data_IF_304040805110
#
_entry.id   IF_304040805110
#
_cell.length_a   1.000
_cell.length_b   1.000
_cell.length_c   1.000
_cell.angle_alpha   90.00
_cell.angle_beta   90.00
_cell.angle_gamma   90.00
#
_symmetry.space_group_name_H-M   'P 1'
#
loop_
_entity.id
_entity.type
_entity.pdbx_description
1 polymer ?
#
# COMPACT_ATOMS: atom_id res chain seq x y z
N UNK A 1 13.77 7.42 36.21
CA UNK A 1 13.27 7.85 37.68
C UNK A 1 13.02 6.73 39.15
N UNK A 2 12.18 5.62 38.19
CA UNK A 2 11.94 4.14 39.40
C UNK A 2 13.55 3.80 39.57
N UNK A 3 14.73 3.68 38.86
CA UNK A 3 16.06 3.15 39.41
C UNK A 3 16.60 4.28 40.34
N UNK A 4 16.56 5.44 40.65
CA UNK A 4 16.68 6.26 40.91
C UNK A 4 16.20 6.00 42.59
N UNK A 5 15.03 5.50 43.09
CA UNK A 5 14.04 5.78 43.87
C UNK A 5 14.70 3.73 44.31
N UNK A 6 14.62 3.51 43.54
CA UNK A 6 15.04 1.52 43.59
C UNK A 6 16.55 1.85 44.75
N UNK A 7 17.11 2.88 43.72
CA UNK A 7 18.67 2.71 44.58
C UNK A 7 18.35 3.40 45.98
N UNK A 8 17.69 4.40 46.57
CA UNK A 8 17.38 5.28 47.73
C UNK A 8 16.95 4.05 48.45
N UNK A 9 16.40 3.21 48.50
CA UNK A 9 15.55 2.22 48.83
C UNK A 9 17.13 1.49 49.56
N UNK A 10 17.83 0.94 48.36
CA UNK A 10 18.83 0.12 48.27
C UNK A 10 19.78 1.03 49.53
N UNK A 11 20.06 1.93 49.50
CA UNK A 11 21.26 2.39 50.19
C UNK A 11 20.86 2.67 51.45
N UNK A 12 19.47 3.10 51.74
CA UNK A 12 18.77 2.76 53.11
C UNK A 12 18.77 1.19 53.88
N UNK A 13 18.89 0.60 52.81
CA UNK A 13 18.58 -0.89 53.64
C UNK A 13 20.00 -1.31 53.92
N UNK A 14 21.09 -0.77 53.05
CA UNK A 14 22.69 -1.26 53.36
C UNK A 14 23.12 0.02 54.70
N UNK A 15 22.51 0.94 54.52
CA UNK A 15 22.74 1.37 56.12
C UNK A 15 22.02 1.58 56.79
N UNK A 16 21.00 0.76 57.09
CA UNK A 16 20.16 0.08 58.16
C UNK A 16 19.30 1.61 58.59
N UNK A 17 18.71 2.52 57.91
CA UNK A 17 18.52 3.65 58.13
C UNK A 17 16.96 4.03 57.49
N UNK A 18 16.41 2.75 57.05
CA UNK A 18 15.30 3.11 56.98
C UNK A 18 14.05 2.91 57.93
N UNK A 19 13.35 3.54 57.48
CA UNK A 19 12.45 3.75 58.36
C UNK A 19 10.88 3.80 57.68
N UNK A 20 9.49 3.40 58.69
CA UNK A 20 8.17 3.01 58.17
C UNK A 20 7.91 4.03 57.19
N UNK A 21 7.91 5.27 57.60
CA UNK A 21 7.71 6.60 56.56
C UNK A 21 8.79 7.14 55.34
N UNK A 22 10.16 6.55 55.70
CA UNK A 22 10.10 5.99 54.14
C UNK A 22 9.93 5.68 53.06
N UNK A 23 9.88 3.90 53.93
CA UNK A 23 8.95 3.32 52.74
C UNK A 23 7.77 4.03 52.53
N UNK A 24 6.88 4.03 53.24
CA UNK A 24 5.55 5.10 52.41
C UNK A 24 5.92 6.29 51.42
N UNK A 25 6.73 6.99 51.60
CA UNK A 25 7.28 8.26 50.48
C UNK A 25 8.21 7.49 49.61
N UNK A 26 8.64 6.54 49.45
CA UNK A 26 9.09 5.78 48.64
C UNK A 26 7.89 5.30 47.47
N UNK A 27 7.21 4.62 48.18
CA UNK A 27 5.90 4.03 47.66
C UNK A 27 5.25 5.13 47.25
N UNK A 28 5.20 6.02 47.77
CA UNK A 28 3.80 7.28 47.52
C UNK A 28 4.77 7.84 45.88
N UNK A 29 5.86 7.37 45.86
CA UNK A 29 6.86 8.71 44.92
C UNK A 29 6.61 7.51 43.18
N UNK A 30 6.87 6.37 43.88
CA UNK A 30 6.82 5.34 42.81
C UNK A 30 5.33 5.40 42.00
N UNK A 31 4.26 5.33 42.74
CA UNK A 31 3.08 5.50 42.80
C UNK A 31 2.32 6.86 41.68
N UNK A 32 3.06 8.00 41.91
CA UNK A 32 2.88 8.98 41.41
C UNK A 32 3.61 9.15 40.26
N UNK A 33 5.09 8.59 39.75
CA UNK A 33 6.21 8.21 38.86
C UNK A 33 4.94 6.97 37.56
N UNK A 34 4.37 6.16 38.22
CA UNK A 34 3.61 5.35 37.76
C UNK A 34 2.49 5.89 36.89
N UNK A 35 2.19 6.94 37.24
CA UNK A 35 0.76 7.83 37.23
C UNK A 35 1.37 8.72 36.05
N UNK A 36 2.41 9.50 36.22
CA UNK A 36 2.55 10.49 35.30
C UNK A 36 3.17 9.78 33.75
N UNK A 37 3.85 8.96 34.10
CA UNK A 37 4.53 7.90 33.09
C UNK A 37 3.16 7.19 32.45
N UNK A 38 1.88 6.93 32.81
CA UNK A 38 0.50 6.50 31.92
C UNK A 38 0.10 7.93 31.24
N UNK A 39 0.17 8.75 32.04
CA UNK A 39 -0.28 10.13 31.13
C UNK A 39 0.69 10.65 29.99
N UNK A 40 1.28 10.10 30.25
CA UNK A 40 2.81 10.67 29.07
C UNK A 40 2.62 9.66 27.92
N UNK A 41 2.61 8.95 28.33
CA UNK A 41 2.26 7.25 27.41
C UNK A 41 1.16 7.33 26.29
N UNK A 42 -0.31 8.00 27.63
CA UNK A 42 -1.36 7.80 27.18
C UNK A 42 -1.34 9.31 25.67
N UNK A 43 -0.78 10.01 26.16
CA UNK A 43 -0.82 11.70 25.52
C UNK A 43 0.00 11.31 23.89
N UNK A 44 1.22 10.75 24.51
CA UNK A 44 2.12 10.40 23.46
C UNK A 44 1.71 9.49 22.42
N UNK A 45 1.04 8.23 22.54
CA UNK A 45 0.16 7.28 21.76
C UNK A 45 -1.29 7.89 21.21
N UNK A 46 -1.70 8.99 22.07
CA UNK A 46 -3.04 9.88 21.27
C UNK A 46 -2.81 10.65 19.95
N UNK A 47 -1.37 11.44 20.35
CA UNK A 47 -0.80 12.20 19.52
C UNK A 47 -0.56 11.83 17.75
N UNK A 48 0.72 10.62 17.99
CA UNK A 48 1.35 9.63 17.14
C UNK A 48 0.33 9.10 15.99
N UNK A 49 -0.85 8.76 16.97
CA UNK A 49 -1.88 7.80 16.25
C UNK A 49 -2.66 9.18 15.88
N UNK A 50 -2.92 10.23 15.97
CA UNK A 50 -3.68 10.99 15.93
C UNK A 50 -3.19 11.38 14.20
N UNK A 51 -2.05 11.92 14.52
CA UNK A 51 -1.00 12.89 13.33
C UNK A 51 -0.90 11.47 12.17
N UNK A 52 -0.73 10.16 12.73
CA UNK A 52 -0.64 9.04 11.20
C UNK A 52 -1.87 8.77 10.41
N UNK A 53 -3.12 8.79 11.20
CA UNK A 53 -4.07 8.78 10.37
C UNK A 53 -4.46 9.95 9.77
N UNK A 54 -4.27 11.30 10.56
CA UNK A 54 -4.69 12.28 9.29
C UNK A 54 -3.57 12.46 8.12
N UNK A 55 -2.27 12.09 8.78
CA UNK A 55 -1.50 12.41 7.32
C UNK A 55 -1.79 11.28 6.35
N UNK A 56 -2.25 10.27 6.58
CA UNK A 56 -1.98 8.88 6.14
C UNK A 56 -3.93 9.28 5.44
N UNK A 57 -4.77 9.59 5.88
CA UNK A 57 -5.89 10.10 5.01
C UNK A 57 -5.55 10.88 3.72
N UNK A 58 -4.92 12.01 4.16
CA UNK A 58 -4.82 13.06 3.11
C UNK A 58 -3.63 12.53 1.71
N UNK A 59 -2.69 11.38 2.06
CA UNK A 59 -2.37 10.65 0.99
C UNK A 59 -3.13 9.76 0.74
N UNK A 60 -4.36 9.09 0.79
CA UNK A 60 -5.11 8.32 0.22
C UNK A 60 -5.81 8.85 -0.93
N UNK A 61 -6.68 10.45 -0.09
CA UNK A 61 -7.18 11.42 -0.88
C UNK A 61 -6.50 11.52 -2.30
N UNK A 62 -5.29 11.74 -2.07
CA UNK A 62 -3.90 12.31 -3.22
C UNK A 62 -3.90 11.29 -4.18
N UNK A 63 -3.75 9.60 -3.72
CA UNK A 63 -3.58 8.33 -4.76
C UNK A 63 -4.72 8.55 -5.47
N UNK A 64 -5.88 8.61 -4.65
CA UNK A 64 -7.29 8.38 -5.29
C UNK A 64 -7.45 9.38 -6.70
N UNK A 65 -6.61 10.60 -6.19
CA UNK A 65 -6.90 11.60 -6.90
C UNK A 65 -6.21 11.66 -7.97
N UNK A 66 -4.79 11.09 -7.85
CA UNK A 66 -3.60 10.63 -8.74
C UNK A 66 -4.25 9.55 -10.04
N UNK A 67 -4.84 8.55 -8.81
CA UNK A 67 -5.13 7.27 -9.67
C UNK A 67 -6.40 8.05 -11.22
N UNK A 68 -7.28 8.19 -10.49
CA UNK A 68 -8.45 8.91 -11.66
C UNK A 68 -8.06 9.61 -12.95
N UNK A 69 -6.57 10.51 -12.77
CA UNK A 69 -5.64 10.78 -13.88
C UNK A 69 -5.11 10.13 -14.70
N UNK A 70 -4.52 8.94 -14.26
CA UNK A 70 -3.78 7.90 -14.75
C UNK A 70 -4.74 7.16 -16.67
N UNK A 71 -3.70 7.36 -17.10
CA UNK A 71 -4.15 6.82 -18.53
C UNK A 71 -4.51 5.37 -18.50
N UNK A 72 -5.84 4.85 -19.54
CA UNK A 72 -6.51 3.81 -19.00
C UNK A 72 -5.57 2.61 -19.00
N UNK A 73 -3.82 2.62 -19.89
CA UNK A 73 -3.17 1.94 -19.97
C UNK A 73 -2.41 1.45 -18.69
N UNK A 74 -2.41 2.04 -18.20
CA UNK A 74 -1.50 1.53 -16.68
C UNK A 74 -2.91 0.53 -15.38
N UNK A 75 -4.38 0.59 -16.05
CA UNK A 75 -4.86 -0.22 -14.86
C UNK A 75 -4.93 -1.87 -15.88
N UNK A 76 -3.33 -2.39 -16.16
CA UNK A 76 -3.37 -3.42 -16.90
C UNK A 76 -4.15 -4.74 -15.34
N UNK A 77 -4.40 -6.28 -16.08
CA UNK A 77 -4.44 -6.79 -14.42
C UNK A 77 -3.30 -7.55 -13.68
N UNK A 78 -1.97 -7.01 -14.26
CA UNK A 78 -1.12 -7.05 -13.42
C UNK A 78 -0.91 -5.76 -12.43
N UNK A 79 -1.17 -4.54 -12.49
CA UNK A 79 -0.93 -3.16 -12.15
C UNK A 79 -2.39 -2.64 -11.45
N UNK A 80 -3.38 -3.45 -11.83
CA UNK A 80 -5.01 -3.73 -10.90
C UNK A 80 -4.22 -4.23 -9.28
N UNK A 81 -3.62 -5.40 -9.35
CA UNK A 81 -3.06 -6.23 -8.17
C UNK A 81 -2.10 -5.38 -7.47
N UNK A 82 -1.03 -4.33 -8.23
CA UNK A 82 -0.28 -4.14 -7.53
C UNK A 82 -1.03 -2.54 -6.98
N UNK A 83 -1.80 -1.76 -7.47
CA UNK A 83 -2.46 -0.61 -6.75
C UNK A 83 -2.99 -1.20 -5.28
N UNK A 84 -4.12 -2.52 -5.89
CA UNK A 84 -4.70 -2.93 -4.59
C UNK A 84 -4.06 -3.11 -3.57
N UNK A 85 -2.71 -3.96 -3.50
CA UNK A 85 -1.77 -3.94 -2.51
C UNK A 85 -1.40 -2.68 -1.83
N UNK A 86 -0.80 -1.35 -2.75
CA UNK A 86 -0.76 -0.41 -2.04
C UNK A 86 -1.67 0.09 -1.41
N UNK A 87 -2.67 0.71 -1.72
CA UNK A 87 -3.88 0.72 -1.69
C UNK A 87 -4.15 -0.01 -0.12
N UNK A 88 -4.78 -1.02 0.00
CA UNK A 88 -5.20 -1.69 1.30
C UNK A 88 -4.08 -2.29 1.91
N UNK A 89 -2.67 -2.98 1.76
CA UNK A 89 -1.92 -3.19 2.18
C UNK A 89 -0.71 -2.10 2.88
N UNK A 90 -0.02 -1.96 1.66
CA UNK A 90 0.79 -0.74 1.85
C UNK A 90 0.55 0.32 3.03
N UNK A 91 -0.48 0.79 2.38
CA UNK A 91 -0.61 2.22 3.41
C UNK A 91 -0.96 1.98 4.39
N UNK A 92 -2.40 0.71 4.75
CA UNK A 92 -1.86 0.38 6.32
C UNK A 92 -1.12 -0.06 6.98
N UNK A 93 -0.21 -1.00 6.17
CA UNK A 93 0.98 -1.00 6.90
C UNK A 93 1.87 0.49 7.65
N UNK A 94 2.02 1.13 6.69
CA UNK A 94 2.71 2.07 7.15
C UNK A 94 1.91 3.16 7.99
N UNK A 95 0.20 3.18 8.03
CA UNK A 95 -0.12 4.21 8.70
C UNK A 95 -0.16 3.52 10.45
N UNK A 96 -0.20 2.38 10.59
CA UNK A 96 -0.17 1.65 11.79
C UNK A 96 1.10 1.49 12.21
N UNK A 97 2.38 1.87 11.49
CA UNK A 97 3.80 0.56 11.86
C UNK A 97 4.31 2.36 12.28
N UNK A 98 4.34 3.28 10.91
CA UNK A 98 5.68 4.27 10.97
C UNK A 98 5.62 5.14 12.34
N UNK A 99 4.02 5.87 12.36
CA UNK A 99 4.46 6.65 13.73
C UNK A 99 5.07 5.79 15.17
N UNK A 100 4.44 4.57 15.45
CA UNK A 100 5.30 3.54 16.43
C UNK A 100 6.71 3.35 16.25
N UNK A 101 7.03 3.00 14.99
CA UNK A 101 8.45 2.75 14.96
C UNK A 101 9.46 4.00 15.14
N UNK A 102 8.87 5.06 14.79
CA UNK A 102 9.93 6.09 14.80
C UNK A 102 9.79 6.75 16.43
N UNK A 103 8.72 6.96 16.71
CA UNK A 103 8.51 7.09 18.25
C UNK A 103 9.40 6.01 19.33
N UNK A 104 8.86 4.95 18.88
CA UNK A 104 9.70 3.96 19.68
C UNK A 104 11.38 3.39 19.74
N UNK A 105 11.78 3.92 18.09
CA UNK A 105 13.20 4.07 18.14
C UNK A 105 13.65 5.62 18.76
N UNK A 106 12.92 6.56 18.64
CA UNK A 106 13.05 7.81 19.46
C UNK A 106 13.65 7.55 21.12
N UNK A 107 12.51 7.05 21.30
CA UNK A 107 12.54 6.62 23.04
C UNK A 107 13.67 5.37 23.35
N UNK A 108 14.35 4.39 22.23
CA UNK A 108 15.02 3.59 23.25
C UNK A 108 16.62 4.11 22.64
N UNK A 109 16.78 5.23 21.76
CA UNK A 109 17.79 6.20 21.60
C UNK A 109 17.93 6.72 22.74
N UNK A 110 16.93 7.87 23.36
CA UNK A 110 17.01 8.17 24.70
C UNK A 110 17.24 7.94 25.76
N UNK A 111 16.61 6.65 25.90
CA UNK A 111 16.76 5.47 26.99
C UNK A 111 18.12 5.15 26.60
N UNK A 112 18.50 4.66 25.76
CA UNK A 112 20.07 4.30 25.63
C UNK A 112 21.03 5.52 26.20
N UNK A 113 21.29 6.78 25.73
CA UNK A 113 21.98 7.78 26.03
C UNK A 113 21.82 7.57 27.40
N UNK A 114 20.56 8.17 28.17
CA UNK A 114 20.14 8.17 29.51
C UNK A 114 20.94 7.28 30.05
N UNK A 115 20.72 6.23 30.02
CA UNK A 115 21.20 4.95 30.59
C UNK A 115 22.86 4.80 30.99
N UNK A 116 23.11 4.93 29.75
CA UNK A 116 24.89 5.05 29.59
C UNK A 116 25.48 6.49 30.46
N UNK A 117 24.67 7.53 30.34
CA UNK A 117 24.97 8.95 31.22
C UNK A 117 24.72 8.61 32.85
N UNK A 118 23.77 7.49 33.12
CA UNK A 118 23.98 7.23 34.35
C UNK A 118 25.16 6.43 34.63
N UNK A 119 25.36 5.31 33.96
CA UNK A 119 26.68 4.44 34.34
C UNK A 119 27.80 5.05 34.55
N UNK A 120 28.23 6.44 33.46
CA UNK A 120 29.26 7.83 33.99
C UNK A 120 29.32 8.06 35.26
N UNK A 121 27.58 8.47 35.57
CA UNK A 121 27.92 8.96 36.77
C UNK A 121 27.93 8.40 38.03
N UNK A 122 27.62 7.06 37.92
CA UNK A 122 27.98 5.87 39.12
C UNK A 122 29.03 5.88 38.89
N UNK A 123 29.86 5.62 38.26
CA UNK A 123 31.18 5.40 38.10
C UNK A 123 32.02 5.18 36.76
N UNK A 124 33.07 6.02 35.97
CA UNK A 124 33.52 6.34 34.74
C UNK A 124 34.01 4.95 34.35
N UNK A 125 34.73 4.31 34.92
CA UNK A 125 35.34 2.75 34.45
C UNK A 125 33.76 1.83 33.92
N UNK A 126 33.13 1.99 35.08
CA UNK A 126 31.80 1.47 34.88
C UNK A 126 31.18 2.06 33.10
N UNK A 127 30.94 2.98 33.19
CA UNK A 127 30.36 3.83 32.03
C UNK A 127 31.24 3.61 30.44
N UNK A 128 32.78 3.32 30.73
CA UNK A 128 33.05 3.18 29.60
C UNK A 128 33.25 1.99 29.01
N UNK A 129 33.07 0.51 30.09
CA UNK A 129 33.13 -0.86 29.53
C UNK A 129 31.66 -0.71 28.95
N UNK A 130 30.55 0.33 29.74
CA UNK A 130 29.05 0.32 29.00
C UNK A 130 29.41 0.78 27.34
N UNK A 131 30.48 1.95 27.35
CA UNK A 131 30.44 2.86 26.39
C UNK A 131 30.85 2.03 25.36
N UNK A 132 32.13 0.98 24.99
CA UNK A 132 32.79 -0.20 24.75
C UNK A 132 31.87 -1.12 24.25
N UNK A 133 30.90 -1.61 24.94
CA UNK A 133 30.18 -2.77 24.53
C UNK A 133 29.41 -2.08 23.43
N UNK A 134 28.52 -0.94 23.94
CA UNK A 134 27.79 -0.30 22.63
C UNK A 134 28.29 -0.40 21.17
N UNK A 135 29.22 0.54 21.47
CA UNK A 135 30.10 0.85 20.44
C UNK A 135 30.38 -0.87 18.97
N UNK A 136 30.78 -1.40 20.11
CA UNK A 136 30.97 -3.08 19.43
C UNK A 136 29.96 -3.32 19.05
N UNK A 137 28.58 -3.50 19.62
CA UNK A 137 27.41 -3.88 19.19
C UNK A 137 27.30 -2.99 18.21
N UNK A 138 26.96 -1.48 18.29
CA UNK A 138 27.05 -1.34 16.88
C UNK A 138 27.62 -1.28 15.54
N UNK A 139 28.95 -1.51 15.64
CA UNK A 139 30.29 -2.47 14.52
C UNK A 139 28.81 -3.69 14.23
N UNK A 140 28.97 -4.53 14.87
CA UNK A 140 28.24 -5.61 14.68
C UNK A 140 26.63 -5.66 14.26
N UNK A 141 25.94 -4.96 14.01
CA UNK A 141 24.82 -4.60 13.67
C UNK A 141 25.00 -3.77 12.62
N UNK A 142 25.66 -3.23 12.39
CA UNK A 142 26.03 -2.62 10.73
C UNK A 142 26.23 -3.71 9.58
N UNK A 143 27.13 -5.08 10.23
CA UNK A 143 27.37 -6.37 9.75
C UNK A 143 26.33 -7.37 9.33
N UNK A 144 25.73 -7.33 10.67
CA UNK A 144 24.33 -7.72 10.37
C UNK A 144 23.09 -7.07 9.47
N UNK A 145 23.01 -5.73 9.80
CA UNK A 145 22.46 -5.26 8.45
C UNK A 145 22.43 -5.55 6.96
N UNK A 146 23.97 -5.07 6.67
CA UNK A 146 24.17 -5.42 5.37
C UNK A 146 23.82 -6.97 4.63
N UNK A 147 23.87 -8.29 5.74
CA UNK A 147 23.45 -9.22 5.67
C UNK A 147 22.02 -9.26 5.72
N UNK A 148 21.07 -8.83 6.80
CA UNK A 148 19.44 -8.99 6.48
C UNK A 148 19.10 -7.73 5.48
N UNK A 149 19.72 -6.95 5.05
CA UNK A 149 19.11 -6.12 3.86
C UNK A 149 19.18 -7.31 2.26
N UNK A 150 20.65 -7.72 2.19
CA UNK A 150 20.76 -8.50 1.38
C UNK A 150 19.96 -10.00 1.15
N UNK A 151 19.23 -10.61 2.22
CA UNK A 151 18.75 -11.76 2.09
C UNK A 151 17.72 -11.88 2.34
N UNK A 152 16.82 -10.66 2.69
CA UNK A 152 15.62 -9.96 2.59
C UNK A 152 14.73 -9.68 1.55
N UNK A 153 15.73 -9.11 0.07
CA UNK A 153 15.21 -8.74 -0.84
C UNK A 153 15.16 -10.35 -1.61
N UNK A 154 15.74 -11.20 -1.18
CA UNK A 154 15.65 -12.94 -1.79
C UNK A 154 14.55 -13.57 -1.23
N UNK A 155 14.03 -13.35 -0.12
CA UNK A 155 13.20 -13.96 0.66
C UNK A 155 12.07 -12.83 0.29
N UNK A 156 11.94 -11.63 -0.15
CA UNK A 156 10.66 -10.89 -0.79
C UNK A 156 10.64 -11.57 -2.00
N UNK A 157 10.93 -11.83 -3.25
CA UNK A 157 11.43 -12.66 -4.48
C UNK A 157 10.71 -13.02 -4.38
N UNK A 158 10.80 -14.73 -3.36
CA UNK A 158 10.26 -15.82 -3.34
C UNK A 158 8.94 -15.88 -2.74
N UNK A 159 8.61 -14.94 -1.85
CA UNK A 159 7.01 -14.93 -1.36
C UNK A 159 6.22 -14.20 -2.48
N UNK A 160 6.49 -13.14 -3.36
CA UNK A 160 5.91 -12.53 -4.16
C UNK A 160 5.44 -14.23 -5.12
N UNK A 161 6.65 -15.17 -5.69
CA UNK A 161 6.62 -15.91 -6.54
C UNK A 161 5.65 -17.25 -6.04
N UNK A 162 5.67 -17.38 -4.80
CA UNK A 162 4.76 -18.67 -4.06
C UNK A 162 3.69 -17.91 -3.96
N UNK A 163 3.08 -16.85 -4.10
CA UNK A 163 1.70 -15.98 -4.13
C UNK A 163 1.15 -16.42 -5.38
N UNK A 164 2.04 -16.05 -6.27
CA UNK A 164 1.82 -16.02 -8.01
C UNK A 164 1.31 -17.06 -8.23
N UNK A 165 2.01 -18.33 -7.67
CA UNK A 165 1.69 -19.85 -7.88
C UNK A 165 0.13 -19.96 -7.24
N UNK A 166 0.33 -19.76 -5.98
CA UNK A 166 -1.06 -19.83 -5.18
C UNK A 166 -1.86 -19.24 -5.84
N UNK A 167 -2.45 -18.33 -6.15
CA UNK A 167 -3.54 -17.22 -7.37
C UNK A 167 -3.75 -18.20 -8.55
N UNK A 168 -2.27 -18.45 -9.30
CA UNK A 168 -1.98 -19.32 -10.50
C UNK A 168 -3.33 -20.68 -10.28
N UNK A 169 -3.09 -21.68 -9.46
CA UNK A 169 -3.75 -22.60 -9.10
C UNK A 169 -4.79 -22.09 -8.60
N UNK A 170 -5.44 -21.66 -7.95
CA UNK A 170 -6.62 -21.39 -7.45
C UNK A 170 -7.99 -20.83 -9.00
N UNK A 171 -7.04 -19.72 -9.13
CA UNK A 171 -7.60 -19.54 -10.92
C UNK A 171 -7.97 -20.45 -11.50
N UNK A 172 -6.86 -21.37 -11.60
CA UNK A 172 -7.16 -22.53 -12.95
C UNK A 172 -7.50 -23.72 -12.26
N UNK A 173 -8.02 -23.73 -10.93
CA UNK A 173 -8.40 -24.84 -10.44
C UNK A 173 -9.97 -25.46 -11.10
N UNK A 174 -10.28 -25.25 -11.76
CA UNK A 174 -11.34 -25.50 -12.69
C UNK A 174 -11.01 -26.61 -13.70
N UNK A 175 -10.05 -25.81 -14.40
CA UNK A 175 -9.21 -26.52 -15.60
C UNK A 175 -8.58 -27.90 -14.83
N UNK A 176 -7.58 -27.64 -13.50
CA UNK A 176 -7.03 -28.61 -13.01
C UNK A 176 -7.70 -29.88 -12.82
N UNK A 177 -8.82 -29.52 -12.10
CA UNK A 177 -10.26 -30.46 -12.10
C UNK A 177 -10.43 -31.29 -13.35
N UNK A 178 -10.87 -30.47 -14.46
CA UNK A 178 -11.17 -31.39 -15.45
C UNK A 178 -10.35 -31.98 -16.89
N UNK A 179 -9.14 -31.76 -16.36
CA UNK A 179 -8.16 -32.47 -16.62
C UNK A 179 -7.54 -33.31 -16.13
N UNK A 180 -8.22 -33.18 -15.23
CA UNK A 180 -6.91 -34.29 -13.62
C UNK A 180 -5.62 -34.41 -13.66
N UNK A 181 -5.34 -33.00 -13.51
CA UNK A 181 -4.13 -32.45 -13.21
C UNK A 181 -3.64 -32.47 -12.21
N UNK A 182 -4.19 -32.71 -11.05
CA UNK A 182 -4.42 -32.07 -9.55
C UNK A 182 -2.85 -32.71 -8.63
N UNK A 183 -2.50 -34.17 -9.35
CA UNK A 183 -1.11 -34.90 -8.79
C UNK A 183 0.16 -33.79 -9.08
N UNK A 184 -0.24 -33.08 -10.43
CA UNK A 184 0.81 -32.58 -11.28
C UNK A 184 1.14 -31.07 -11.08
N UNK A 185 0.05 -30.26 -10.56
CA UNK A 185 0.04 -28.73 -10.10
C UNK A 185 0.13 -28.60 -8.87
N UNK A 186 -0.36 -29.66 -7.90
CA UNK A 186 -0.28 -30.13 -6.45
C UNK A 186 0.99 -30.24 -6.34
N UNK A 187 1.92 -31.08 -7.11
CA UNK A 187 3.47 -31.26 -6.68
C UNK A 187 4.23 -29.86 -7.19
N UNK A 188 3.86 -29.33 -7.86
CA UNK A 188 4.85 -27.28 -8.61
C UNK A 188 4.42 -27.05 -7.39
N UNK A 189 3.05 -26.76 -7.04
CA UNK A 189 2.52 -26.14 -5.49
C UNK A 189 3.16 -26.38 -4.53
N UNK A 190 3.53 -28.00 -4.37
CA UNK A 190 4.13 -28.11 -3.09
C UNK A 190 5.77 -27.73 -2.88
N UNK A 191 6.19 -27.81 -4.51
CA UNK A 191 7.47 -27.49 -4.87
C UNK A 191 8.04 -26.23 -4.21
N UNK A 192 6.73 -24.80 -4.51
CA UNK A 192 7.10 -23.97 -4.23
C UNK A 192 7.10 -23.33 -2.95
N UNK A 193 5.87 -24.22 -1.96
CA UNK A 193 6.04 -23.72 -0.27
C UNK A 193 7.51 -24.83 0.08
N UNK A 194 7.77 -25.86 -0.46
CA UNK A 194 9.05 -26.36 -0.02
C UNK A 194 10.42 -25.23 -0.22
N UNK A 195 10.17 -24.24 -1.33
CA UNK A 195 11.64 -23.47 -1.81
C UNK A 195 11.66 -22.06 -1.04
N UNK A 196 9.99 -21.68 -0.62
CA UNK A 196 9.84 -20.48 0.26
C UNK A 196 10.39 -20.96 1.50
N UNK A 197 10.13 -21.92 2.23
CA UNK A 197 10.59 -22.59 3.31
C UNK A 197 11.93 -22.55 3.65
N UNK A 198 12.50 -23.03 2.39
CA UNK A 198 14.02 -23.72 2.54
C UNK A 198 14.30 -21.81 2.73
N UNK A 199 14.48 -21.09 1.81
CA UNK A 199 14.32 -19.45 1.55
C UNK A 199 14.79 -19.05 3.01
N UNK A 200 13.42 -19.39 3.43
CA UNK A 200 13.17 -18.80 5.29
C UNK A 200 14.28 -19.07 6.17
N UNK A 201 14.59 -20.58 6.51
CA UNK A 201 15.45 -21.21 6.69
C UNK A 201 16.54 -20.79 6.46
N UNK A 202 16.99 -20.41 5.36
CA UNK A 202 18.44 -20.00 4.95
C UNK A 202 18.58 -18.33 6.03
N UNK A 203 17.95 -17.83 5.77
CA UNK A 203 17.68 -16.26 5.99
C UNK A 203 17.99 -16.38 7.68
N UNK A 204 17.21 -17.42 8.04
CA UNK A 204 17.05 -17.25 10.05
C UNK A 204 18.48 -18.28 9.99
N UNK A 205 18.90 -19.18 9.13
CA UNK A 205 20.21 -19.72 9.66
C UNK A 205 21.81 -18.40 9.40
N UNK A 206 21.92 -17.91 8.98
CA UNK A 206 22.47 -16.72 8.29
C UNK A 206 22.41 -15.50 9.87
N UNK A 207 21.01 -15.08 9.99
CA UNK A 207 20.84 -13.83 10.58
C UNK A 207 21.14 -14.84 12.14
N UNK A 208 21.39 -15.82 12.71
CA UNK A 208 21.06 -16.37 13.70
C UNK A 208 22.82 -16.31 14.57
N UNK A 209 23.60 -16.34 13.94
CA UNK A 209 24.98 -16.43 14.22
C UNK A 209 25.20 -14.86 14.59
N UNK A 210 24.95 -13.92 13.80
CA UNK A 210 25.22 -12.69 13.98
C UNK A 210 24.00 -11.96 15.36
N UNK A 211 22.80 -12.39 15.97
CA UNK A 211 22.01 -12.41 17.07
C UNK A 211 22.43 -12.82 18.28
N UNK A 212 23.15 -14.35 17.90
CA UNK A 212 24.11 -14.61 18.99
C UNK A 212 25.03 -14.04 19.51
N UNK A 213 25.67 -13.59 18.45
CA UNK A 213 27.38 -12.70 19.06
C UNK A 213 26.79 -11.07 19.19
N UNK A 214 25.87 -10.48 19.26
CA UNK A 214 24.84 -9.44 20.13
C UNK A 214 25.00 -9.79 21.54
N UNK A 215 23.93 -11.23 21.40
CA UNK A 215 23.54 -11.59 22.61
C UNK A 215 24.61 -12.07 23.75
N UNK A 216 25.91 -12.72 23.33
CA UNK A 216 27.09 -13.15 23.82
C UNK A 216 28.24 -11.54 24.28
N UNK A 217 27.96 -10.87 23.47
CA UNK A 217 28.48 -9.35 23.60
C UNK A 217 27.88 -8.99 24.66
N UNK A 218 27.04 -8.81 24.66
CA UNK A 218 26.27 -7.88 25.80
C UNK A 218 26.15 -8.79 27.03
N UNK A 219 25.87 -10.58 26.85
CA UNK A 219 26.49 -11.30 28.16
C UNK A 219 27.53 -10.93 28.74
N UNK A 220 28.73 -10.61 28.08
CA UNK A 220 30.24 -10.81 28.36
C UNK A 220 30.13 -9.01 29.08
N UNK A 221 29.57 -7.96 28.23
CA UNK A 221 29.55 -6.66 28.71
C UNK A 221 28.85 -6.90 30.24
N UNK A 222 27.91 -7.16 30.39
CA UNK A 222 26.95 -7.73 32.08
C UNK A 222 27.83 -7.88 32.92
N UNK A 223 28.37 -8.88 32.56
CA UNK A 223 29.34 -9.95 33.26
C UNK A 223 30.78 -9.21 33.58
N UNK A 224 31.34 -8.27 32.70
CA UNK A 224 32.44 -7.12 33.01
C UNK A 224 32.13 -6.27 34.24
N UNK A 225 30.97 -5.52 33.79
CA UNK A 225 30.43 -3.97 34.58
C UNK A 225 29.91 -5.03 35.21
N UNK A 226 29.26 -6.30 36.26
CA UNK A 226 29.17 -6.38 37.20
C UNK A 226 30.38 -7.23 38.12
N UNK A 227 31.18 -8.04 37.29
CA UNK A 227 32.70 -8.12 37.91
C UNK A 227 33.48 -7.00 38.61
N UNK A 228 33.51 -6.07 37.66
CA UNK A 228 34.15 -4.99 38.32
C UNK A 228 33.51 -3.70 39.47
N UNK A 229 32.57 -4.04 39.34
CA UNK A 229 31.42 -3.27 40.52
C UNK A 229 31.83 -3.84 41.70
N UNK A 230 31.86 -5.61 41.78
CA UNK A 230 32.18 -6.14 43.33
C UNK A 230 33.98 -5.40 43.84
N UNK A 231 34.57 -5.73 42.43
CA UNK A 231 35.81 -5.46 42.63
C UNK A 231 36.62 -3.75 43.26
N UNK A 232 35.46 -2.70 42.66
CA UNK A 232 35.46 -1.41 43.50
C UNK A 232 34.78 -0.96 44.83
N UNK A 233 33.77 -2.30 44.96
CA UNK A 233 33.64 -2.33 46.57
C UNK A 233 34.64 -3.11 47.30
N UNK A 234 34.66 -4.19 47.25
CA UNK A 234 36.03 -4.72 47.76
C UNK A 234 37.52 -3.62 47.98
N UNK A 235 37.55 -2.54 46.76
CA UNK A 235 38.56 -1.26 47.11
C UNK A 235 38.53 -0.20 47.72
N UNK A 236 36.65 -0.40 48.34
CA UNK A 236 36.28 0.74 48.79
C UNK A 236 35.80 1.92 47.85
N UNK A 237 36.01 1.80 46.81
CA UNK A 237 35.76 2.93 45.93
C UNK A 237 34.45 3.01 45.43
N UNK A 238 33.24 1.79 45.82
CA UNK A 238 31.84 1.87 46.00
C UNK A 238 31.44 1.36 47.12
N UNK A 239 30.07 1.72 47.50
CA UNK A 239 29.49 1.27 48.65
C UNK A 239 28.57 -0.21 47.91
N UNK A 240 28.31 -1.40 48.88
CA UNK A 240 27.55 -2.44 48.66
C UNK A 240 26.15 -1.44 48.38
N UNK A 241 25.46 -0.41 48.71
CA UNK A 241 24.18 0.14 47.78
C UNK A 241 24.63 0.59 46.28
N UNK A 242 25.72 0.81 45.86
CA UNK A 242 25.84 1.22 44.54
C UNK A 242 26.31 -0.17 43.65
N UNK A 243 26.54 -1.43 44.23
CA UNK A 243 27.03 -2.54 43.77
C UNK A 243 25.37 -3.40 43.81
N UNK A 244 24.77 -3.09 44.52
CA UNK A 244 22.89 -3.57 44.29
C UNK A 244 22.16 -3.12 43.17
N UNK A 245 22.41 -1.48 43.28
CA UNK A 245 21.87 -0.65 42.22
C UNK A 245 22.64 -1.36 40.83
N UNK A 246 23.59 -1.24 40.57
CA UNK A 246 24.16 -2.23 39.35
C UNK A 246 23.93 -3.19 38.78
N UNK A 247 23.64 -3.93 39.46
CA UNK A 247 23.06 -5.44 39.46
C UNK A 247 21.92 -5.73 39.33
N UNK A 248 21.08 -4.97 39.60
CA UNK A 248 19.59 -4.67 39.35
C UNK A 248 19.28 -3.85 38.08
N UNK A 249 20.21 -2.57 37.63
CA UNK A 249 20.14 -2.01 36.29
C UNK A 249 20.90 -2.65 35.30
N UNK A 250 21.64 -3.43 35.35
CA UNK A 250 22.72 -3.70 34.23
C UNK A 250 21.89 -4.40 33.32
N UNK A 251 20.98 -5.10 33.94
CA UNK A 251 20.31 -6.36 32.94
C UNK A 251 19.47 -5.18 31.79
N UNK A 252 18.89 -4.35 32.52
CA UNK A 252 18.07 -3.28 31.35
C UNK A 252 19.29 -2.51 30.22
N UNK A 253 20.20 -2.36 30.55
CA UNK A 253 21.11 -1.38 29.90
C UNK A 253 21.11 -1.64 28.57
N UNK A 254 21.15 -2.96 28.37
CA UNK A 254 21.37 -2.81 26.77
C UNK A 254 20.01 -3.76 26.35
N UNK A 255 19.01 -3.42 27.37
CA UNK A 255 17.20 -3.68 26.43
C UNK A 255 16.95 -3.03 25.06
N UNK A 256 17.20 -1.52 25.56
CA UNK A 256 16.74 -0.68 24.97
C UNK A 256 17.66 -0.31 23.26
N UNK A 257 18.83 -1.04 23.37
CA UNK A 257 20.06 -1.55 22.22
C UNK A 257 19.26 -2.39 21.10
N UNK A 258 18.75 -3.26 22.01
CA UNK A 258 18.64 -4.84 21.44
C UNK A 258 16.93 -4.19 20.83
N UNK A 259 16.05 -3.52 21.15
CA UNK A 259 14.79 -3.15 20.89
C UNK A 259 14.84 -2.68 19.52
N UNK A 260 15.73 -1.69 19.28
CA UNK A 260 16.59 -0.43 18.48
C UNK A 260 16.56 -0.98 16.97
N UNK A 261 17.52 -2.59 16.96
CA UNK A 261 17.67 -3.09 16.21
C UNK A 261 16.48 -3.54 15.31
N UNK A 262 15.66 -4.24 16.30
CA UNK A 262 14.42 -4.82 15.90
C UNK A 262 13.69 -3.72 15.04
N UNK A 263 13.44 -2.21 15.19
CA UNK A 263 12.86 -1.53 14.88
C UNK A 263 13.68 -0.83 13.33
N UNK A 264 14.81 -1.21 13.48
CA UNK A 264 15.49 -0.87 12.39
C UNK A 264 15.18 -1.91 11.20
N UNK A 265 14.66 -3.25 11.26
CA UNK A 265 14.18 -4.38 10.39
C UNK A 265 13.18 -3.74 9.85
N UNK A 266 12.09 -2.57 11.08
CA UNK A 266 11.07 -2.62 10.36
C UNK A 266 11.20 -1.04 9.51
N UNK A 267 11.72 -0.11 9.67
CA UNK A 267 12.04 1.07 8.52
C UNK A 267 12.37 0.46 7.13
N UNK A 268 13.18 -0.90 6.93
CA UNK A 268 13.48 -1.12 6.07
C UNK A 268 11.77 -1.79 4.98
N UNK A 269 11.39 -2.21 5.85
CA UNK A 269 10.04 -2.71 5.35
C UNK A 269 8.88 -1.43 4.81
N UNK A 270 8.99 -0.43 5.37
CA UNK A 270 8.25 0.58 5.85
C UNK A 270 8.79 1.10 4.28
N UNK A 271 10.22 1.28 4.24
CA UNK A 271 10.85 2.03 2.93
C UNK A 271 10.34 1.70 1.71
N UNK A 272 10.36 0.03 1.89
CA UNK A 272 10.16 -0.77 0.40
C UNK A 272 8.22 -0.41 0.35
N UNK A 273 8.01 -0.25 1.17
CA UNK A 273 6.34 -0.32 1.10
C UNK A 273 5.90 1.65 0.23
N UNK A 274 6.65 2.32 0.97
CA UNK A 274 7.04 3.84 0.67
C UNK A 274 7.41 3.87 -0.45
N UNK A 275 8.30 2.87 -1.46
CA UNK A 275 9.02 3.58 -2.69
C UNK A 275 7.78 2.69 -3.78
N UNK A 276 6.95 1.83 -3.14
CA UNK A 276 5.74 1.24 -4.10
C UNK A 276 4.82 2.44 -3.84
N UNK A 277 4.41 2.81 -2.88
CA UNK A 277 3.25 4.09 -3.28
C UNK A 277 4.26 5.33 -3.80
N UNK A 278 5.27 5.72 -3.74
CA UNK A 278 6.00 6.50 -4.47
C UNK A 278 5.78 6.38 -5.89
N UNK A 279 6.29 4.87 -6.79
CA UNK A 279 6.31 4.32 -8.12
C UNK A 279 4.86 4.72 -8.68
N UNK A 280 3.63 4.16 -7.73
CA UNK A 280 2.41 4.90 -8.21
C UNK A 280 2.15 5.81 -8.16
N UNK A 281 2.93 6.97 -7.81
CA UNK A 281 2.16 8.67 -7.80
C UNK A 281 3.34 8.76 -8.55
N UNK A 282 4.15 8.52 -8.99
CA UNK A 282 5.41 8.99 -9.69
C UNK A 282 4.93 8.68 -11.87
N UNK A 283 3.84 7.99 -11.34
CA UNK A 283 3.33 7.68 -13.21
C UNK A 283 3.09 8.63 -13.38
N UNK A 284 3.16 9.28 -14.90
CA UNK A 284 2.69 10.09 -15.50
C UNK A 284 1.30 10.76 -16.04
N UNK A 285 0.97 11.45 -15.16
CA UNK A 285 -0.74 11.86 -15.33
C UNK A 285 -1.37 12.07 -16.86
N UNK A 286 -2.57 11.72 -17.60
CA UNK A 286 -2.99 12.27 -18.64
C UNK A 286 -3.13 13.73 -18.73
N UNK A 287 -2.34 14.18 -19.69
CA UNK A 287 -2.47 15.84 -19.92
C UNK A 287 -3.68 16.29 -20.17
N UNK A 288 -4.23 16.98 -18.85
CA UNK A 288 -5.80 17.84 -18.87
C UNK A 288 -5.76 19.20 -19.26
N UNK A 289 -4.20 19.91 -19.54
CA UNK A 289 -4.49 21.14 -20.09
C UNK A 289 -4.82 21.59 -21.49
N UNK A 290 -5.64 20.98 -21.63
CA UNK A 290 -7.06 21.43 -22.95
C UNK A 290 -7.54 22.79 -22.84
N UNK A 291 -7.15 23.92 -23.64
CA UNK A 291 -8.05 24.63 -23.47
C UNK A 291 -8.92 24.88 -25.04
N UNK A 292 -8.91 24.48 -25.89
CA UNK A 292 -9.93 24.22 -26.68
C UNK A 292 -11.12 23.69 -26.15
N UNK A 293 -12.28 24.35 -27.37
CA UNK A 293 -13.39 23.76 -27.45
C UNK A 293 -14.11 22.87 -28.28
N UNK A 294 -14.86 21.83 -28.56
CA UNK A 294 -14.94 21.08 -29.67
C UNK A 294 -16.37 21.81 -29.87
N UNK A 295 -16.42 22.34 -31.76
CA UNK A 295 -17.65 23.12 -31.97
C UNK A 295 -18.48 22.41 -31.99
N UNK A 296 -19.92 23.54 -31.49
CA UNK A 296 -21.17 22.33 -32.17
C UNK A 296 -21.01 22.04 -33.19
N UNK A 297 -21.14 22.02 -34.31
CA UNK A 297 -21.29 21.79 -35.97
C UNK A 297 -19.65 21.76 -36.58
N UNK A 298 -19.45 20.70 -37.66
CA UNK A 298 -18.09 20.86 -38.03
C UNK A 298 -18.23 21.69 -39.40
N UNK A 299 -17.55 22.61 -39.70
CA UNK A 299 -16.96 23.37 -41.06
C UNK A 299 -17.65 22.99 -42.16
N UNK A 300 -18.20 23.14 -42.96
CA UNK A 300 -18.69 22.53 -44.41
C UNK A 300 -17.48 22.19 -45.31
N UNK A 301 -17.54 20.48 -45.33
CA UNK A 301 -16.82 19.62 -45.83
C UNK A 301 -15.86 19.42 -44.63
N UNK A 302 -15.70 19.28 -43.90
CA UNK A 302 -14.90 18.70 -42.00
C UNK A 302 -15.65 17.97 -41.79
N UNK A 303 -14.80 16.40 -41.60
CA UNK A 303 -15.43 15.67 -40.73
C UNK A 303 -15.59 15.27 -39.43
N UNK A 304 -16.91 15.07 -38.66
CA UNK A 304 -16.99 14.88 -37.64
C UNK A 304 -15.64 14.14 -36.96
N UNK A 305 -15.38 13.27 -37.27
CA UNK A 305 -14.00 12.89 -36.64
C UNK A 305 -12.58 12.29 -37.73
N UNK A 306 -11.52 12.88 -37.62
CA UNK A 306 -10.40 11.97 -38.10
C UNK A 306 -9.55 11.79 -37.60
N UNK A 307 -8.99 10.54 -38.16
CA UNK A 307 -7.64 10.37 -37.92
C UNK A 307 -6.39 10.50 -38.88
N UNK A 308 -5.33 11.35 -38.42
CA UNK A 308 -4.07 11.45 -39.34
C UNK A 308 -3.25 10.84 -39.14
N UNK A 309 -2.52 10.20 -39.92
CA UNK A 309 -1.21 9.77 -39.96
C UNK A 309 -0.92 9.07 -38.17
N UNK A 310 -2.00 8.27 -37.96
CA UNK A 310 -2.13 8.12 -36.21
C UNK A 310 -0.99 7.04 -36.80
N UNK A 311 0.04 6.90 -35.48
CA UNK A 311 1.04 5.83 -34.95
C UNK A 311 0.77 5.31 -33.28
N UNK A 312 0.37 4.26 -32.96
CA UNK A 312 0.24 3.89 -31.67
C UNK A 312 0.59 2.39 -31.48
N UNK A 313 1.58 2.30 -30.49
CA UNK A 313 2.09 1.15 -29.38
C UNK A 313 1.45 0.87 -27.94
N UNK A 314 0.95 -0.05 -27.25
CA UNK A 314 1.08 -0.66 -25.91
C UNK A 314 2.51 -0.72 -25.62
N UNK A 315 3.04 0.28 -24.89
CA UNK A 315 4.64 -0.01 -24.39
C UNK A 315 5.90 0.41 -25.80
N UNK A 316 6.15 -1.19 -26.16
CA UNK A 316 6.89 -1.12 -27.02
C UNK A 316 7.03 -1.79 -28.09
N UNK A 317 5.11 -2.18 -28.12
CA UNK A 317 4.54 -3.07 -29.22
C UNK A 317 3.70 -2.32 -30.16
N UNK A 318 4.24 -1.71 -31.69
CA UNK A 318 3.07 -0.77 -32.77
C UNK A 318 2.21 -1.79 -32.66
N UNK A 319 1.12 -1.04 -32.75
CA UNK A 319 -0.18 -1.22 -33.24
C UNK A 319 -0.78 -0.85 -33.61
N UNK A 320 -0.82 0.18 -34.33
CA UNK A 320 -1.13 0.95 -35.48
C UNK A 320 -0.64 1.41 -36.06
N UNK A 321 -0.35 1.82 -37.39
CA UNK A 321 1.08 2.15 -38.13
C UNK A 321 0.12 3.09 -39.13
N UNK A 322 0.85 4.54 -38.95
CA UNK A 322 0.08 5.86 -40.00
C UNK A 322 -1.18 5.50 -40.51
N UNK A 323 -2.34 5.44 -39.51
CA UNK A 323 -3.38 5.05 -39.52
C UNK A 323 -3.85 6.39 -39.98
N UNK A 324 -4.82 6.58 -41.23
CA UNK A 324 -5.41 7.89 -41.88
C UNK A 324 -6.88 7.56 -41.99
N UNK A 325 -8.02 7.81 -41.36
CA UNK A 325 -9.49 8.05 -41.88
C UNK A 325 -10.71 8.70 -41.26
N UNK A 326 -11.64 9.60 -42.10
CA UNK A 326 -12.08 9.76 -41.75
C UNK A 326 -13.74 9.56 -41.50
N UNK A 327 -14.52 10.15 -40.28
CA UNK A 327 -15.82 9.54 -39.99
C UNK A 327 -17.01 10.95 -40.34
N UNK A 328 -18.24 10.97 -40.75
CA UNK A 328 -19.11 11.60 -41.36
C UNK A 328 -20.10 11.67 -40.63
N UNK A 329 -20.44 13.15 -39.87
CA UNK A 329 -21.87 13.22 -39.33
C UNK A 329 -22.91 12.65 -39.61
N UNK A 330 -23.72 11.56 -38.51
CA UNK A 330 -24.82 10.97 -38.90
C UNK A 330 -24.45 9.77 -40.02
N UNK A 331 -23.22 9.32 -39.94
CA UNK A 331 -22.96 7.78 -40.42
C UNK A 331 -22.68 6.63 -39.27
N UNK A 332 -22.73 6.01 -39.89
CA UNK A 332 -22.53 4.47 -39.58
C UNK A 332 -20.43 3.92 -39.85
N UNK A 333 -19.99 3.79 -39.17
CA UNK A 333 -18.55 3.35 -39.46
C UNK A 333 -18.23 1.91 -39.10
N UNK A 334 -18.00 0.83 -39.83
CA UNK A 334 -17.78 -0.21 -39.25
C UNK A 334 -16.25 -0.44 -39.58
N UNK A 335 -15.42 -1.04 -38.47
CA UNK A 335 -14.12 -1.44 -38.14
C UNK A 335 -14.38 -2.92 -38.86
N UNK A 336 -13.55 -3.36 -39.61
CA UNK A 336 -13.54 -4.71 -39.95
C UNK A 336 -12.13 -5.10 -40.27
N UNK A 337 -11.68 -6.48 -39.63
CA UNK A 337 -10.66 -7.02 -39.78
C UNK A 337 -10.71 -8.15 -38.62
N UNK A 338 -9.19 -9.13 -38.42
CA UNK A 338 -9.22 -10.11 -38.19
C UNK A 338 -8.69 -9.58 -36.73
N UNK A 339 -9.17 -10.48 -35.45
CA UNK A 339 -8.35 -10.38 -34.04
C UNK A 339 -6.94 -9.77 -33.96
N UNK A 340 -6.89 -9.03 -33.09
CA UNK A 340 -5.51 -7.92 -33.04
C UNK A 340 -5.40 -7.01 -33.71
N UNK A 341 -6.37 -6.70 -34.97
CA UNK A 341 -5.85 -5.95 -36.13
C UNK A 341 -6.13 -4.09 -35.59
N UNK A 342 -6.11 -3.84 -34.48
CA UNK A 342 -5.93 -2.46 -33.65
C UNK A 342 -7.60 -2.01 -34.03
N UNK A 343 -8.94 -2.61 -34.15
CA UNK A 343 -10.17 -2.33 -33.79
C UNK A 343 -10.79 -1.65 -32.68
N UNK A 344 -10.29 -1.89 -31.89
CA UNK A 344 -10.54 -1.71 -30.38
C UNK A 344 -9.54 -0.58 -29.94
N UNK A 345 -8.33 -0.42 -30.47
CA UNK A 345 -7.44 0.63 -30.14
C UNK A 345 -7.77 1.64 -30.65
N UNK A 346 -8.00 1.97 -31.81
CA UNK A 346 -8.92 2.80 -32.41
C UNK A 346 -10.10 3.49 -31.70
N UNK A 347 -11.04 2.91 -31.01
CA UNK A 347 -11.88 3.34 -30.73
C UNK A 347 -11.20 3.97 -29.05
N UNK A 348 -10.76 3.20 -28.60
CA UNK A 348 -9.54 3.76 -26.95
C UNK A 348 -9.12 4.95 -27.84
N UNK A 349 -8.25 5.47 -28.85
CA UNK A 349 -7.65 6.43 -28.94
C UNK A 349 -8.75 7.48 -28.86
N UNK A 350 -10.08 7.50 -29.90
CA UNK A 350 -11.03 8.19 -29.48
C UNK A 350 -11.28 8.97 -28.39
N UNK A 351 -11.61 7.69 -27.79
CA UNK A 351 -12.01 8.32 -26.50
C UNK A 351 -10.76 8.85 -25.42
N UNK A 352 -9.63 8.87 -25.63
CA UNK A 352 -8.34 9.55 -25.53
C UNK A 352 -8.32 8.55 -24.09
N UNK A 353 -8.46 7.07 -23.93
CA UNK A 353 -7.99 6.76 -22.75
C UNK A 353 -6.20 6.39 -23.11
N UNK A 354 -5.49 6.87 -23.97
CA UNK A 354 -4.24 6.88 -24.95
C UNK A 354 -4.21 7.93 -25.52
N UNK A 355 -3.02 8.60 -25.24
CA UNK A 355 -2.25 9.89 -26.19
C UNK A 355 -1.57 8.77 -27.66
N UNK A 356 -1.44 9.33 -28.96
CA UNK A 356 -1.25 8.85 -29.45
C UNK A 356 0.42 8.99 -29.92
N UNK A 357 0.94 8.42 -30.36
CA UNK A 357 2.72 8.17 -30.22
C UNK A 357 3.43 9.38 -31.67
N UNK A 358 2.03 8.72 -32.70
CA UNK A 358 2.49 10.60 -33.69
C UNK A 358 1.20 10.15 -34.48
N UNK A 359 1.08 11.67 -35.12
CA UNK A 359 -0.21 11.94 -35.81
C UNK A 359 -0.83 12.49 -34.58
N UNK A 360 -2.35 12.90 -34.80
CA UNK A 360 -3.46 13.01 -34.61
C UNK A 360 -5.08 13.12 -34.54
N UNK A 361 -5.56 12.97 -33.60
CA UNK A 361 -6.85 12.43 -33.90
C UNK A 361 -8.03 13.37 -33.42
N UNK A 362 -9.01 13.96 -34.10
CA UNK A 362 -9.44 15.52 -34.32
C UNK A 362 -10.92 15.00 -34.28
N UNK A 363 -12.05 15.88 -33.44
CA UNK A 363 -13.53 16.13 -33.22
C UNK A 363 -13.49 17.31 -34.07
N UNK A 364 -14.42 17.44 -35.37
CA UNK A 364 -14.71 18.38 -35.60
C UNK A 364 -13.47 19.87 -35.94
N UNK A 365 -12.79 19.29 -36.49
CA UNK A 365 -11.22 19.70 -36.50
C UNK A 365 -10.66 20.43 -35.63
N UNK A 366 -11.03 19.71 -34.08
CA UNK A 366 -10.18 20.48 -32.65
C UNK A 366 -8.88 18.91 -32.66
N UNK A 367 -8.07 18.82 -32.19
CA UNK A 367 -7.27 17.68 -31.40
C UNK A 367 -7.86 17.29 -30.29
N UNK A 368 -8.18 16.46 -30.02
CA UNK A 368 -8.57 15.93 -28.66
C UNK A 368 -7.47 15.78 -27.32
N UNK A 369 -6.63 16.33 -27.90
CA UNK A 369 -5.54 16.46 -27.13
C UNK A 369 -5.39 18.21 -26.28
N UNK A 370 -5.99 18.94 -26.69
CA UNK A 370 -5.89 20.50 -26.64
C UNK A 370 -7.48 20.56 -26.18
N UNK A 371 -8.53 19.43 -25.55
CA UNK A 371 -9.50 19.61 -25.26
C UNK A 371 -9.64 19.29 -23.85
N UNK A 372 -10.42 20.23 -23.07
CA UNK A 372 -10.19 19.22 -21.42
C UNK A 372 -11.20 18.00 -21.63
N UNK A 373 -10.83 16.67 -20.80
CA UNK A 373 -11.23 15.92 -20.89
C UNK A 373 -12.72 15.40 -20.10
N UNK A 374 -13.47 16.28 -19.61
CA UNK A 374 -14.41 16.28 -19.08
C UNK A 374 -15.42 16.79 -20.78
N UNK A 375 -15.28 17.70 -21.25
CA UNK A 375 -15.91 18.09 -22.42
C UNK A 375 -15.73 17.05 -23.98
N UNK A 376 -14.37 16.57 -23.54
CA UNK A 376 -14.42 15.43 -24.61
C UNK A 376 -15.28 13.94 -24.32
N UNK A 377 -15.29 13.89 -23.05
CA UNK A 377 -15.87 12.55 -22.74
C UNK A 377 -17.37 12.60 -22.71
N UNK A 378 -17.92 14.27 -22.67
CA UNK A 378 -19.53 14.29 -23.02
C UNK A 378 -19.82 14.03 -24.40
N UNK A 379 -18.63 14.02 -25.32
CA UNK A 379 -19.07 14.28 -26.72
C UNK A 379 -19.25 12.61 -27.28
N UNK A 380 -18.65 11.58 -26.22
CA UNK A 380 -18.10 9.87 -26.72
C UNK A 380 -18.93 9.34 -25.64
N UNK A 381 -19.59 8.26 -26.27
CA UNK A 381 -20.35 7.50 -25.46
C UNK A 381 -20.05 6.03 -26.39
N UNK A 382 -19.11 4.99 -24.96
CA UNK A 382 -18.60 4.06 -25.44
C UNK A 382 -19.36 2.63 -24.28
N UNK A 383 -19.53 1.46 -25.36
CA UNK A 383 -19.94 0.54 -24.88
C UNK A 383 -18.02 -0.50 -25.01
N UNK A 384 -17.81 -0.60 -23.45
CA UNK A 384 -17.04 -1.99 -23.56
C UNK A 384 -17.10 -3.35 -23.87
N UNK A 385 -15.94 -4.39 -24.56
CA UNK A 385 -16.62 -5.50 -25.16
C UNK A 385 -16.69 -6.15 -23.50
N UNK A 386 -15.79 -5.91 -22.83
CA UNK A 386 -15.99 -6.39 -21.66
C UNK A 386 -16.78 -5.53 -20.59
N UNK A 387 -17.94 -5.42 -20.27
CA UNK A 387 -19.06 -5.17 -19.73
C UNK A 387 -18.80 -4.47 -18.00
N UNK A 388 -18.29 -4.07 -17.22
CA UNK A 388 -18.49 -4.29 -15.83
C UNK A 388 -19.86 -3.16 -14.86
N UNK A 389 -20.54 -4.27 -14.61
CA UNK A 389 -21.52 -3.67 -13.20
C UNK A 389 -20.95 -3.46 -12.15
N UNK A 390 -21.48 -2.23 -12.07
CA UNK A 390 -21.01 -2.06 -9.74
C UNK A 390 -22.07 -3.15 -9.44
N UNK A 391 -21.42 -3.36 -8.27
CA UNK A 391 -22.44 -3.79 -7.19
C UNK A 391 -23.25 -2.62 -6.22
N UNK A 392 -24.52 -2.51 -7.01
CA UNK A 392 -25.79 -2.08 -7.08
C UNK A 392 -26.85 -2.43 -7.49
N UNK A 393 -27.89 -1.88 -7.58
CA UNK A 393 -29.49 -2.15 -8.41
C UNK A 393 -29.05 -1.66 -9.88
N UNK A 394 -29.42 -2.84 -10.69
CA UNK A 394 -29.54 -2.67 -12.05
C UNK A 394 -30.32 -0.91 -12.71
N UNK A 395 -31.24 -0.67 -11.78
CA UNK A 395 -31.79 0.92 -12.12
C UNK A 395 -30.60 1.46 -11.89
N UNK A 396 -29.25 1.95 -11.10
CA UNK A 396 -28.90 2.42 -10.52
C UNK A 396 -27.67 2.27 -11.73
N UNK A 397 -27.34 1.26 -12.06
CA UNK A 397 -26.33 0.39 -13.35
C UNK A 397 -26.19 1.38 -14.43
N UNK A 398 -28.04 1.28 -14.73
CA UNK A 398 -28.42 2.26 -15.70
C UNK A 398 -28.42 3.99 -15.63
N UNK A 399 -29.12 3.96 -14.68
CA UNK A 399 -29.03 5.61 -14.29
C UNK A 399 -27.74 6.44 -14.22
N UNK A 400 -26.63 6.08 -14.13
CA UNK A 400 -25.16 6.09 -14.58
C UNK A 400 -24.83 7.23 -15.57
N UNK A 401 -25.41 6.91 -16.73
CA UNK A 401 -25.23 7.38 -18.33
C UNK A 401 -26.10 8.65 -17.86
N UNK A 402 -26.99 9.10 -17.15
CA UNK A 402 -28.04 10.31 -16.84
C UNK A 402 -28.09 10.44 -15.55
N UNK A 403 -27.88 11.06 -14.53
CA UNK A 403 -28.17 11.42 -13.20
C UNK A 403 -29.49 11.39 -12.94
N UNK A 404 -29.74 12.29 -13.84
CA UNK A 404 -31.04 13.55 -13.43
C UNK A 404 -32.44 12.71 -14.44
N UNK A 405 -32.15 11.62 -14.99
CA UNK A 405 -32.85 11.24 -15.89
C UNK A 405 -34.33 10.84 -14.81
N UNK A 406 -35.41 10.86 -15.62
CA UNK A 406 -36.74 10.02 -14.65
C UNK A 406 -36.62 8.57 -14.76
N UNK A 407 -37.26 8.26 -14.00
CA UNK A 407 -37.64 6.62 -14.59
C UNK A 407 -38.48 6.31 -15.41
N UNK A 408 -39.44 6.78 -16.27
CA UNK A 408 -39.44 6.14 -17.41
C UNK A 408 -38.40 6.51 -18.34
N UNK A 409 -37.25 7.56 -18.41
CA UNK A 409 -36.33 7.61 -19.91
C UNK A 409 -35.32 6.28 -19.31
N UNK A 410 -35.61 6.06 -17.85
CA UNK A 410 -34.56 4.42 -17.88
C UNK A 410 -35.36 3.37 -18.09
N UNK A 411 -36.67 3.40 -18.44
CA UNK A 411 -37.25 2.07 -18.77
C UNK A 411 -37.62 2.60 -20.16
N UNK A 412 -38.02 3.48 -20.82
CA UNK A 412 -37.62 3.19 -22.37
C UNK A 412 -36.47 2.78 -22.88
N UNK A 413 -35.02 3.85 -22.13
CA UNK A 413 -33.72 3.30 -22.52
C UNK A 413 -33.35 1.38 -22.46
N UNK A 414 -34.07 0.87 -21.59
CA UNK A 414 -33.97 -0.66 -21.44
C UNK A 414 -34.92 -1.31 -22.48
N UNK A 415 -36.10 -0.27 -23.03
CA UNK A 415 -37.04 -1.16 -23.70
C UNK A 415 -36.17 -1.22 -24.96
N UNK A 416 -35.23 0.19 -25.62
CA UNK A 416 -34.68 0.10 -26.12
C UNK A 416 -33.53 -0.86 -26.63
N UNK A 417 -32.82 -0.84 -25.80
CA UNK A 417 -31.40 -2.07 -25.44
C UNK A 417 -32.12 -3.67 -25.12
N UNK A 418 -33.83 -4.02 -25.52
CA UNK A 418 -33.97 -4.65 -25.18
C UNK A 418 -33.75 -5.70 -23.82
N UNK A 419 -33.66 -5.32 -22.84
CA UNK A 419 -33.24 -5.87 -21.38
C UNK A 419 -34.42 -5.39 -20.62
N UNK A 420 -35.40 -4.53 -20.93
CA UNK A 420 -36.89 -4.49 -19.93
C UNK A 420 -37.40 -5.49 -19.60
N UNK A 421 -37.60 -6.90 -20.10
CA UNK A 421 -38.22 -7.99 -20.24
C UNK A 421 -37.67 -8.77 -19.12
N UNK A 422 -36.87 -9.11 -19.06
CA UNK A 422 -35.63 -9.69 -18.46
C UNK A 422 -35.78 -9.90 -17.34
N UNK A 423 -35.50 -8.13 -17.44
CA UNK A 423 -35.58 -7.52 -15.64
C UNK A 423 -36.96 -7.30 -14.81
N UNK A 424 -37.42 -7.14 -15.51
CA UNK A 424 -38.99 -7.56 -14.69
C UNK A 424 -39.84 -8.91 -14.53
N UNK A 425 -38.71 -9.80 -14.98
CA UNK A 425 -38.78 -11.01 -14.75
C UNK A 425 -37.84 -11.56 -13.35
N UNK A 426 -37.28 -10.59 -13.42
CA UNK A 426 -36.20 -10.65 -11.77
C UNK A 426 -37.19 -10.55 -10.69
N UNK A 427 -36.67 -11.30 -9.37
CA UNK A 427 -38.03 -11.17 -8.68
C UNK A 427 -38.31 -9.72 -7.97
N UNK A 428 -37.09 -9.17 -7.93
CA UNK A 428 -37.09 -7.23 -7.35
C UNK A 428 -36.73 -6.39 -8.80
N UNK A 429 -37.56 -6.59 -10.12
CA UNK A 429 -37.17 -6.01 -11.13
C UNK A 429 -35.96 -5.14 -11.20
N UNK A 430 -36.25 -3.99 -11.86
CA UNK A 430 -35.23 -2.54 -11.50
C UNK A 430 -34.28 -2.65 -9.85
N UNK A 431 -34.70 -2.85 -9.20
CA UNK A 431 -34.28 -2.69 -7.64
C UNK A 431 -33.26 -4.24 -7.57
N UNK A 432 -33.67 -5.12 -8.60
CA UNK A 432 -32.61 -5.89 -8.38
C UNK A 432 -31.26 -5.81 -8.23
N UNK A 433 -30.49 -5.95 -7.09
CA UNK A 433 -28.79 -5.77 -6.76
C UNK A 433 -28.01 -6.81 -7.63
N UNK A 434 -27.08 -6.74 -8.47
CA UNK A 434 -26.64 -7.06 -9.26
C UNK A 434 -25.03 -7.54 -8.34
N UNK A 435 -24.76 -8.65 -8.09
CA UNK A 435 -23.33 -8.73 -7.83
C UNK A 435 -22.17 -7.86 -8.57
N UNK A 436 -20.85 -8.40 -7.67
CA UNK A 436 -19.57 -7.69 -8.66
C UNK A 436 -19.49 -7.91 -9.82
N UNK A 437 -19.36 -7.04 -10.52
CA UNK A 437 -19.23 -7.23 -11.81
C UNK A 437 -20.27 -8.22 -12.43
N UNK A 438 -21.78 -8.11 -12.29
CA UNK A 438 -22.89 -8.25 -12.79
C UNK A 438 -22.46 -9.98 -12.69
N UNK A 439 -21.90 -10.45 -11.32
CA UNK A 439 -21.48 -12.14 -11.51
C UNK A 439 -22.96 -13.18 -11.60
N UNK A 440 -23.89 -12.69 -11.20
CA UNK A 440 -25.70 -13.35 -11.19
C UNK A 440 -26.02 -12.63 -12.59
N UNK A 441 -25.97 -11.78 -13.35
CA UNK A 441 -25.86 -11.83 -14.94
C UNK A 441 -25.38 -12.51 -15.79
N UNK A 442 -25.62 -13.26 -16.81
CA UNK A 442 -24.99 -13.80 -18.16
C UNK A 442 -24.48 -12.84 -19.04
N UNK A 443 -23.45 -12.75 -20.14
CA UNK A 443 -22.72 -12.16 -20.76
C UNK A 443 -23.77 -11.33 -21.78
N UNK A 444 -24.78 -11.77 -22.31
CA UNK A 444 -25.65 -11.15 -22.82
C UNK A 444 -26.18 -10.32 -22.41
N UNK A 445 -26.68 -10.71 -21.10
CA UNK A 445 -27.55 -9.56 -20.20
C UNK A 445 -26.78 -8.14 -19.31
N UNK A 446 -25.37 -8.20 -19.24
CA UNK A 446 -24.70 -7.00 -18.73
C UNK A 446 -24.35 -6.38 -19.96
N UNK A 447 -24.48 -6.89 -21.42
CA UNK A 447 -24.21 -5.92 -22.33
C UNK A 447 -25.56 -5.16 -23.06
N UNK A 448 -26.81 -5.82 -22.38
CA UNK A 448 -28.02 -4.83 -23.18
C UNK A 448 -28.27 -3.82 -22.03
N UNK A 449 -28.23 -4.55 -20.44
CA UNK A 449 -28.18 -3.06 -19.60
C UNK A 449 -27.10 -1.89 -19.67
N UNK A 450 -25.37 -2.30 -20.08
CA UNK A 450 -24.51 -1.32 -20.65
C UNK A 450 -25.20 -0.71 -22.01
N UNK A 451 -25.71 -1.46 -22.85
CA UNK A 451 -26.65 -0.80 -24.31
C UNK A 451 -27.60 0.23 -23.54
N UNK A 452 -28.32 -0.20 -22.74
CA UNK A 452 -29.58 0.66 -22.16
C UNK A 452 -28.71 2.17 -21.08
N UNK A 453 -27.60 1.94 -20.43
CA UNK A 453 -26.84 3.22 -20.09
C UNK A 453 -26.71 3.87 -21.10
N UNK A 454 -26.12 3.78 -22.30
CA UNK A 454 -25.85 4.06 -23.39
C UNK A 454 -26.73 4.95 -24.05
N UNK A 455 -27.71 3.85 -24.35
CA UNK A 455 -29.36 4.68 -24.77
C UNK A 455 -29.67 5.93 -24.19
N UNK A 456 -29.51 5.76 -22.75
CA UNK A 456 -30.10 7.09 -21.92
C UNK A 456 -29.85 8.03 -22.27
N UNK A 457 -28.54 8.68 -22.59
CA UNK A 457 -27.44 9.71 -23.05
C UNK A 457 -28.51 10.04 -24.25
N UNK A 458 -28.70 9.63 -25.16
CA UNK A 458 -29.30 9.88 -26.01
C UNK A 458 -31.13 9.93 -26.75
N UNK A 459 -32.02 9.90 -25.19
CA UNK A 459 -32.64 9.89 -25.25
C UNK A 459 -32.96 11.37 -24.87
N UNK A 460 -32.84 12.54 -24.85
CA UNK A 460 -32.82 13.69 -24.61
C UNK A 460 -32.66 14.84 -25.69
N UNK A 461 -32.41 14.35 -27.10
CA UNK A 461 -32.53 14.49 -28.39
C UNK A 461 -33.94 13.89 -29.01
N UNK A 462 -34.56 14.55 -29.04
CA UNK A 462 -36.06 13.88 -30.27
C UNK A 462 -35.43 14.18 -31.54
N UNK A 463 -35.35 13.17 -31.88
CA UNK A 463 -34.72 12.49 -33.96
C UNK A 463 -36.47 13.26 -34.27
N UNK A 464 -36.27 14.05 -34.60
CA UNK A 464 -37.21 14.79 -35.30
C UNK A 464 -36.86 13.94 -36.96
N UNK A 465 -38.04 13.42 -37.63
CA UNK A 465 -37.83 13.19 -38.82
C UNK A 465 -37.37 13.66 -39.96
#
# INVERSE_FOLDING_TARGET
MPIFLAFVVLSGFANKTITGQTCLYVGLGLAAIVLVQMLVHYLSDSLQSAAGYLMFADKRIELGGHLRKLPMGYFTSGNIGKISSVLSTDMVFIEEVAMSTLGNMMSYLLSSLVLLAFMFYLNWQLGLIAAIVTILAWLVSKGMNKVSLREAAGRQEQSERLTDAVLSFVEGIGVIKSYNLLGEKSEELSGNFKRSRNTSLDFERKMTPWTMGLNILYGIGIAAIFGLSIVLEQSGALSLAYVLGVLLFVFDLFGPLKALYGEASRLTVMNAALDRIEAVLDEPELSDNGKQHIPAQAQPGQPEVLFNDVTFAYQDKEVLHHISFAMKKNSMTALVGPSGSGKSTIANLLARLWDVKSGNVTIRGVDIRNVPLSELMDQISMVFQRVYLFQDTIYNNIIMGKPDATEEEVYEAARKARCYDFIMALPDGFQTVVGEGGATLSGGEKQRISIARLSLIHISEPTRP
#
